data_IF_719601621027
#
_entry.id   IF_719601621027
#
_cell.length_a   1.000
_cell.length_b   1.000
_cell.length_c   1.000
_cell.angle_alpha   90.00
_cell.angle_beta   90.00
_cell.angle_gamma   90.00
#
_symmetry.space_group_name_H-M   'P 1'
#
loop_
_entity.id
_entity.type
_entity.pdbx_description
1 polymer ?
#
# COMPACT_ATOMS: atom_id res chain seq x y z
N UNK A 1 -19.79 -28.07 -14.26
CA UNK A 1 -19.02 -27.31 -14.90
C UNK A 1 -17.70 -27.71 -15.22
N UNK A 2 -17.62 -27.89 -16.39
CA UNK A 2 -16.36 -28.45 -17.16
C UNK A 2 -15.20 -28.04 -16.86
N UNK A 3 -14.13 -29.25 -17.03
CA UNK A 3 -12.80 -29.49 -16.04
C UNK A 3 -11.82 -28.49 -16.82
N UNK A 4 -11.83 -28.74 -18.04
CA UNK A 4 -10.97 -27.82 -19.55
C UNK A 4 -11.43 -26.26 -18.71
N UNK A 5 -12.31 -25.91 -18.96
CA UNK A 5 -12.76 -24.45 -19.03
C UNK A 5 -12.61 -24.13 -17.29
N UNK A 6 -12.06 -24.58 -15.99
CA UNK A 6 -11.78 -24.20 -15.09
C UNK A 6 -9.87 -24.33 -15.05
N UNK A 7 -9.79 -25.59 -15.72
CA UNK A 7 -8.15 -25.44 -15.78
C UNK A 7 -7.41 -24.04 -17.33
N UNK A 8 -8.78 -23.56 -18.25
CA UNK A 8 -8.07 -22.74 -19.25
C UNK A 8 -8.30 -21.27 -18.63
N UNK A 9 -9.46 -21.10 -17.28
CA UNK A 9 -9.37 -20.05 -16.75
C UNK A 9 -8.05 -20.01 -16.17
N UNK A 10 -7.62 -20.94 -14.93
CA UNK A 10 -6.31 -20.84 -14.10
C UNK A 10 -5.41 -20.60 -14.33
N UNK A 11 -5.28 -21.17 -16.51
CA UNK A 11 -4.08 -20.81 -16.56
C UNK A 11 -3.83 -19.42 -17.47
N UNK A 12 -4.97 -18.93 -17.79
CA UNK A 12 -5.44 -17.78 -18.43
C UNK A 12 -4.91 -16.29 -17.22
N UNK A 13 -5.40 -17.11 -15.99
CA UNK A 13 -4.92 -16.18 -14.78
C UNK A 13 -3.79 -16.09 -14.47
N UNK A 14 -3.70 -17.23 -14.17
CA UNK A 14 -1.55 -17.27 -13.90
C UNK A 14 -0.46 -16.84 -15.09
N UNK A 15 -1.09 -16.99 -16.23
CA UNK A 15 -0.47 -16.37 -17.25
C UNK A 15 -0.30 -15.08 -17.26
N UNK A 16 -1.63 -13.97 -17.22
CA UNK A 16 -1.72 -12.95 -17.03
C UNK A 16 -1.05 -12.03 -16.36
N UNK A 17 -0.99 -12.97 -14.77
CA UNK A 17 -0.52 -12.42 -13.25
C UNK A 17 1.09 -12.62 -13.68
N UNK A 18 1.50 -13.41 -14.23
CA UNK A 18 2.91 -13.94 -14.30
C UNK A 18 3.63 -12.69 -15.36
N UNK A 19 2.48 -12.37 -16.64
CA UNK A 19 3.66 -11.21 -17.40
C UNK A 19 3.05 -10.05 -16.75
N UNK A 20 2.06 -9.58 -15.88
CA UNK A 20 1.89 -8.45 -15.11
C UNK A 20 3.31 -7.88 -14.24
N UNK A 21 3.36 -9.18 -13.99
CA UNK A 21 4.13 -9.35 -12.31
C UNK A 21 6.20 -9.22 -13.19
N UNK A 22 5.81 -9.69 -14.29
CA UNK A 22 7.50 -9.83 -15.11
C UNK A 22 7.48 -8.23 -15.76
N UNK A 23 6.52 -7.52 -16.17
CA UNK A 23 6.74 -5.76 -16.21
C UNK A 23 7.03 -5.30 -15.18
N UNK A 24 6.55 -5.66 -14.02
CA UNK A 24 6.89 -4.97 -12.67
C UNK A 24 8.11 -4.74 -12.61
N UNK A 25 8.39 -6.09 -12.43
CA UNK A 25 10.07 -6.08 -11.81
C UNK A 25 10.98 -6.23 -12.43
N UNK A 26 10.86 -6.29 -13.70
CA UNK A 26 11.92 -6.59 -14.44
C UNK A 26 11.69 -5.89 -15.87
N UNK A 27 10.77 -5.12 -16.07
CA UNK A 27 10.76 -4.64 -17.43
C UNK A 27 11.01 -3.00 -16.79
N UNK A 28 12.45 -2.69 -18.27
CA UNK A 28 12.90 -0.87 -17.60
C UNK A 28 14.23 -1.45 -16.75
N UNK A 29 14.36 -2.36 -16.35
CA UNK A 29 15.78 -2.71 -15.33
C UNK A 29 14.93 -2.50 -13.89
N UNK A 30 13.58 -2.90 -14.44
CA UNK A 30 12.64 -2.82 -12.77
C UNK A 30 12.11 -1.42 -12.42
N UNK A 31 12.27 -0.32 -13.54
CA UNK A 31 11.54 0.66 -12.93
C UNK A 31 10.05 0.95 -11.90
N UNK A 32 9.47 0.56 -12.23
CA UNK A 32 7.98 0.35 -11.72
C UNK A 32 8.43 -0.15 -10.06
N UNK A 33 8.45 -1.38 -9.84
CA UNK A 33 9.55 -2.00 -8.42
C UNK A 33 10.18 -0.72 -8.05
N UNK A 34 11.32 -0.25 -8.08
CA UNK A 34 12.33 0.33 -7.79
C UNK A 34 11.58 1.83 -7.43
N UNK A 35 10.82 2.75 -8.21
CA UNK A 35 9.63 3.60 -7.87
C UNK A 35 8.74 3.43 -7.21
N UNK A 36 8.24 2.06 -6.82
CA UNK A 36 7.16 1.85 -6.29
C UNK A 36 7.00 2.21 -5.03
N UNK A 37 5.83 2.93 -4.08
CA UNK A 37 5.84 3.37 -2.69
C UNK A 37 6.28 2.37 -1.75
N UNK A 38 5.81 1.36 -1.75
CA UNK A 38 6.00 0.08 -0.67
C UNK A 38 7.70 0.26 -0.92
N UNK A 39 8.39 -0.23 -1.54
CA UNK A 39 9.77 -0.06 -1.61
C UNK A 39 10.57 1.11 -1.23
N UNK A 40 10.02 1.97 -1.33
CA UNK A 40 10.63 3.06 -1.06
C UNK A 40 10.78 3.04 0.81
N UNK A 41 9.27 2.92 1.00
CA UNK A 41 9.17 3.00 3.00
C UNK A 41 9.90 1.21 3.62
N UNK A 42 9.84 0.45 2.81
CA UNK A 42 10.70 -0.80 2.94
C UNK A 42 12.07 -0.45 2.82
N UNK A 43 12.76 0.08 2.09
CA UNK A 43 14.44 0.67 2.13
C UNK A 43 14.84 1.48 3.04
N UNK A 44 13.46 2.63 3.20
CA UNK A 44 13.53 3.13 4.24
C UNK A 44 13.53 2.93 5.66
N UNK A 45 12.69 2.28 6.09
CA UNK A 45 12.62 1.36 7.51
C UNK A 45 13.97 0.45 7.73
N UNK A 46 14.69 -0.39 6.65
CA UNK A 46 16.00 -1.12 6.82
C UNK A 46 17.07 0.07 6.67
N UNK A 47 16.58 1.12 6.14
CA UNK A 47 17.60 2.35 6.58
C UNK A 47 17.48 2.36 7.84
N UNK A 48 16.79 2.58 8.51
CA UNK A 48 16.76 3.10 9.76
C UNK A 48 17.46 2.02 10.61
N UNK A 49 17.00 0.78 10.58
CA UNK A 49 16.92 -0.51 11.56
C UNK A 49 18.52 -1.02 11.50
N UNK A 50 19.35 -0.58 9.79
CA UNK A 50 20.61 -0.60 9.72
C UNK A 50 21.49 0.26 10.20
N UNK A 51 21.08 1.70 10.35
CA UNK A 51 21.64 3.06 10.95
C UNK A 51 22.47 3.52 9.72
N UNK A 52 21.71 3.59 8.75
CA UNK A 52 22.65 4.14 7.37
C UNK A 52 22.03 5.41 7.28
N UNK A 53 20.03 5.58 7.86
CA UNK A 53 19.56 6.58 7.72
C UNK A 53 18.94 7.23 9.17
N UNK A 54 19.50 8.44 9.46
CA UNK A 54 19.38 8.83 10.87
C UNK A 54 17.79 9.68 11.12
N UNK A 55 16.90 8.88 11.85
CA UNK A 55 15.93 9.86 12.17
C UNK A 55 15.44 11.63 12.69
N UNK A 56 15.38 12.60 11.77
CA UNK A 56 15.44 13.85 12.67
C UNK A 56 14.12 13.74 13.69
N UNK A 57 14.92 13.30 14.94
CA UNK A 57 14.03 13.74 15.98
C UNK A 57 14.11 14.66 16.54
N UNK A 58 12.81 15.86 15.84
CA UNK A 58 12.71 16.66 16.21
C UNK A 58 11.88 17.15 17.12
N UNK A 59 13.01 17.60 18.49
CA UNK A 59 12.76 17.92 20.10
C UNK A 59 11.73 18.57 20.12
N UNK A 60 10.68 17.96 20.26
CA UNK A 60 9.20 18.33 20.73
C UNK A 60 9.07 19.62 21.75
N UNK A 61 9.40 20.81 21.86
CA UNK A 61 9.71 21.56 22.80
C UNK A 61 8.83 21.20 23.82
N UNK A 62 9.03 20.83 25.21
CA UNK A 62 8.74 20.44 26.36
C UNK A 62 7.60 21.58 27.29
N UNK A 63 7.26 21.75 26.24
CA UNK A 63 5.13 21.93 26.55
C UNK A 63 4.21 21.05 26.93
N UNK A 64 4.08 20.88 28.23
CA UNK A 64 2.90 20.00 28.84
C UNK A 64 1.82 20.00 27.39
N UNK A 65 1.26 19.17 26.56
CA UNK A 65 0.35 18.98 26.26
C UNK A 65 -0.41 17.91 26.63
N UNK A 66 -1.92 18.21 26.81
CA UNK A 66 -2.56 17.03 27.38
C UNK A 66 -2.70 15.90 25.84
N UNK A 67 -2.41 14.76 26.29
CA UNK A 67 -2.89 13.70 25.49
C UNK A 67 -3.84 13.05 26.36
N UNK A 68 -5.03 13.61 25.24
CA UNK A 68 -6.01 12.97 25.31
C UNK A 68 -6.17 11.57 24.82
N UNK A 69 -6.10 9.97 25.91
CA UNK A 69 -5.74 8.66 25.17
C UNK A 69 -7.28 9.10 24.44
N UNK A 70 -7.23 8.74 23.13
CA UNK A 70 -8.48 8.00 22.91
C UNK A 70 -8.51 6.93 22.90
N UNK A 71 -10.29 6.16 22.93
CA UNK A 71 -10.00 4.67 22.86
C UNK A 71 -9.98 4.20 22.03
N UNK A 72 -9.14 2.87 21.63
CA UNK A 72 -8.33 2.69 19.92
C UNK A 72 -9.99 2.38 19.58
N UNK A 73 -10.99 2.38 19.88
CA UNK A 73 -12.33 1.39 18.92
C UNK A 73 -12.46 2.57 18.18
N UNK A 74 -13.00 4.50 18.82
CA UNK A 74 -13.00 5.44 17.88
C UNK A 74 -11.93 5.65 16.82
N UNK A 75 -10.79 5.29 17.11
CA UNK A 75 -9.57 5.80 16.03
C UNK A 75 -9.95 4.42 15.01
N UNK A 76 -10.77 3.10 15.44
CA UNK A 76 -10.40 2.38 14.00
C UNK A 76 -11.83 2.94 13.55
N UNK A 77 -12.76 3.39 14.70
CA UNK A 77 -14.38 3.90 13.68
C UNK A 77 -13.97 4.76 12.25
N UNK A 78 -13.03 5.84 12.87
CA UNK A 78 -12.73 7.03 11.98
C UNK A 78 -11.90 6.45 10.40
N UNK A 79 -10.85 5.51 10.94
CA UNK A 79 -9.98 4.84 9.91
C UNK A 79 -11.12 3.99 8.41
N UNK A 80 -11.39 3.39 9.93
CA UNK A 80 -12.86 3.11 8.64
C UNK A 80 -14.02 3.68 8.03
N UNK A 81 -14.25 4.45 8.23
CA UNK A 81 -15.12 5.75 7.95
C UNK A 81 -14.71 6.54 6.88
N UNK A 82 -13.26 6.72 6.87
CA UNK A 82 -12.12 7.28 6.40
C UNK A 82 -12.31 6.27 4.45
N UNK A 83 -12.37 5.10 5.27
CA UNK A 83 -11.79 3.59 3.97
C UNK A 83 -13.35 3.99 3.15
N UNK A 84 -14.25 3.85 3.54
CA UNK A 84 -15.35 3.83 2.77
C UNK A 84 -15.76 4.70 2.37
N UNK A 85 -15.73 5.90 2.84
CA UNK A 85 -15.48 7.30 1.83
C UNK A 85 -14.85 7.51 0.80
N UNK A 86 -13.79 6.96 0.88
CA UNK A 86 -12.59 7.15 -0.38
C UNK A 86 -12.80 5.84 -0.98
N UNK A 87 -13.22 4.40 -0.67
CA UNK A 87 -13.77 3.72 -1.59
C UNK A 87 -15.08 4.24 -2.15
N UNK A 88 -15.78 4.66 -1.89
CA UNK A 88 -17.03 5.01 -2.54
C UNK A 88 -16.92 5.85 -3.34
N UNK A 89 -15.97 7.02 -3.02
CA UNK A 89 -15.75 8.22 -4.17
C UNK A 89 -14.56 7.55 -5.32
N UNK A 90 -13.69 6.54 -4.89
CA UNK A 90 -13.43 5.69 -6.20
C UNK A 90 -14.50 4.93 -7.17
N UNK A 91 -15.46 4.49 -6.70
CA UNK A 91 -16.34 3.51 -7.31
C UNK A 91 -17.19 4.50 -8.19
N UNK A 92 -17.60 5.57 -7.45
CA UNK A 92 -18.39 7.38 -8.49
C UNK A 92 -17.12 7.64 -10.05
N UNK A 93 -16.02 7.86 -9.03
CA UNK A 93 -15.03 8.15 -10.10
C UNK A 93 -15.04 7.43 -11.90
N UNK A 94 -15.86 6.14 -11.42
CA UNK A 94 -15.85 5.70 -12.72
C UNK A 94 -16.65 6.02 -13.77
N UNK A 95 -18.13 6.76 -12.53
CA UNK A 95 -19.39 6.84 -13.59
C UNK A 95 -19.48 8.15 -14.02
N UNK A 96 -17.90 9.43 -13.63
CA UNK A 96 -17.81 10.41 -13.60
C UNK A 96 -17.57 10.83 -15.56
N UNK A 97 -17.44 10.21 -15.77
CA UNK A 97 -16.61 9.71 -17.26
C UNK A 97 -17.92 9.57 -18.39
#
# INVERSE_FOLDING_TARGET
>A
MSKLLKLTSVSVLTSALGVSYYFYVFDKDGYHYKNASWKRYSDHVQGIIDHKEDIPVEVIGSAPRNVVARPMGETMKDIWNQQVRSTVEWIYSFGSH
#
